data_IF_442774843731
#
_entry.id   IF_442774843731
#
_cell.length_a   1.000
_cell.length_b   1.000
_cell.length_c   1.000
_cell.angle_alpha   90.00
_cell.angle_beta   90.00
_cell.angle_gamma   90.00
#
_symmetry.space_group_name_H-M   'P 1'
#
loop_
_entity.id
_entity.type
_entity.pdbx_description
1 polymer ?
#
# COMPACT_ATOMS: atom_id res chain seq x y z
N UNK A 1 -10.07 -18.63 -24.88
CA UNK A 1 -10.55 -18.59 -23.16
C UNK A 1 -10.74 -17.05 -22.81
N UNK A 2 -12.16 -16.90 -22.40
CA UNK A 2 -12.31 -15.76 -21.92
C UNK A 2 -11.33 -15.04 -20.73
N UNK A 3 -10.59 -13.78 -20.37
CA UNK A 3 -9.89 -13.70 -19.55
C UNK A 3 -10.82 -13.25 -18.13
N UNK A 4 -11.02 -13.98 -17.24
CA UNK A 4 -11.80 -13.27 -16.46
C UNK A 4 -11.52 -12.31 -15.95
N UNK A 5 -12.21 -11.58 -15.86
CA UNK A 5 -12.00 -9.92 -15.08
C UNK A 5 -12.18 -9.73 -14.05
N UNK A 6 -11.79 -9.34 -13.15
CA UNK A 6 -12.47 -8.71 -11.55
C UNK A 6 -12.17 -7.26 -12.12
N UNK A 7 -13.31 -5.64 -11.96
CA UNK A 7 -13.50 -4.49 -11.88
C UNK A 7 -14.48 -4.00 -11.53
N UNK A 8 -14.19 -3.47 -9.91
CA UNK A 8 -15.28 -2.86 -9.30
C UNK A 8 -15.67 -1.72 -10.02
N UNK A 9 -16.78 -1.24 -9.87
CA UNK A 9 -17.01 -0.30 -9.70
C UNK A 9 -17.16 1.18 -9.00
N UNK A 10 -16.49 2.19 -8.99
CA UNK A 10 -17.18 3.14 -7.90
C UNK A 10 -18.38 3.16 -7.88
N UNK A 11 -18.40 3.40 -6.20
CA UNK A 11 -19.86 3.52 -5.53
C UNK A 11 -20.66 4.74 -6.00
N UNK A 12 -19.87 6.00 -6.42
CA UNK A 12 -20.28 7.53 -6.41
C UNK A 12 -20.52 7.34 -7.80
N UNK A 13 -19.69 7.77 -8.97
CA UNK A 13 -19.28 7.55 -10.57
C UNK A 13 -19.95 6.32 -11.33
N UNK A 14 -19.77 5.18 -10.67
CA UNK A 14 -19.61 3.72 -11.27
C UNK A 14 -18.79 3.54 -12.72
N UNK A 15 -17.69 4.87 -12.29
CA UNK A 15 -16.16 3.96 -13.25
C UNK A 15 -15.48 3.28 -12.70
N UNK A 16 -14.67 2.22 -14.01
CA UNK A 16 -14.10 1.86 -13.32
C UNK A 16 -12.69 1.53 -12.94
N UNK A 17 -11.64 1.44 -11.69
CA UNK A 17 -10.04 2.12 -12.03
C UNK A 17 -9.67 1.89 -12.54
N UNK A 18 -8.64 3.12 -12.66
CA UNK A 18 -7.49 2.70 -14.11
C UNK A 18 -6.27 1.74 -13.30
N UNK A 19 -5.91 0.57 -13.89
CA UNK A 19 -4.89 -0.30 -13.37
C UNK A 19 -3.60 0.36 -13.02
N UNK A 20 -3.04 0.28 -12.27
CA UNK A 20 -1.57 0.74 -11.65
C UNK A 20 -0.65 0.49 -13.34
N UNK A 21 -0.29 2.10 -13.05
CA UNK A 21 0.63 2.34 -14.30
C UNK A 21 1.89 2.83 -13.52
N UNK A 22 3.30 2.45 -13.73
CA UNK A 22 4.56 2.93 -13.12
C UNK A 22 5.12 4.21 -14.30
N UNK A 23 4.71 5.33 -14.03
CA UNK A 23 5.10 6.63 -14.67
C UNK A 23 5.83 7.18 -14.34
N UNK A 24 6.49 7.43 -13.03
CA UNK A 24 7.63 7.86 -12.13
C UNK A 24 8.67 7.11 -12.30
N UNK A 25 9.52 7.92 -12.76
CA UNK A 25 10.46 7.19 -13.27
C UNK A 25 11.70 6.98 -12.04
N UNK A 26 11.70 7.69 -11.06
CA UNK A 26 12.14 8.00 -9.77
C UNK A 26 12.03 6.67 -8.92
N UNK A 27 10.66 6.33 -8.69
CA UNK A 27 10.41 4.85 -8.30
C UNK A 27 10.45 3.86 -8.63
N UNK A 28 10.08 2.57 -8.21
CA UNK A 28 10.78 1.59 -8.62
C UNK A 28 9.33 0.54 -8.74
N UNK A 29 8.71 0.66 -7.75
CA UNK A 29 7.49 0.10 -7.73
C UNK A 29 6.18 0.78 -7.61
N UNK A 30 4.77 0.58 -8.57
CA UNK A 30 3.81 1.04 -7.71
C UNK A 30 2.38 -0.12 -7.93
N UNK A 31 2.26 0.11 -7.02
CA UNK A 31 1.19 -0.73 -6.00
C UNK A 31 -0.07 -0.50 -5.57
N UNK A 32 -1.08 -1.34 -5.58
CA UNK A 32 -2.49 -0.70 -5.04
C UNK A 32 -2.65 -0.97 -3.70
N UNK A 33 -3.17 -0.14 -2.85
CA UNK A 33 -3.26 0.20 -1.39
C UNK A 33 -4.75 -0.20 -1.19
N UNK A 34 -4.98 -0.31 0.05
CA UNK A 34 -6.43 -0.76 0.47
C UNK A 34 -7.49 -1.01 -0.68
N UNK A 35 -7.11 -2.42 -1.28
CA UNK A 35 -8.52 -2.87 -2.14
C UNK A 35 -8.35 -4.21 -2.02
N UNK A 36 -7.09 -4.85 -1.09
CA UNK A 36 -7.18 -6.19 -0.82
C UNK A 36 -6.61 -6.46 0.68
N UNK A 37 -7.53 -7.50 0.80
CA UNK A 37 -7.28 -7.69 2.23
C UNK A 37 -6.38 -9.50 2.18
N UNK A 38 -5.49 -9.79 3.27
CA UNK A 38 -4.57 -10.72 3.35
C UNK A 38 -5.26 -11.55 4.60
N UNK A 39 -5.66 -13.08 4.30
CA UNK A 39 -5.97 -13.92 4.77
C UNK A 39 -5.14 -14.87 5.29
N UNK A 40 -5.41 -15.80 6.74
CA UNK A 40 -4.29 -16.69 7.01
C UNK A 40 -5.08 -17.44 7.88
N UNK A 41 -6.47 -18.04 7.34
CA UNK A 41 -7.64 -18.84 8.02
C UNK A 41 -7.47 -19.82 7.27
N UNK A 42 -6.90 -21.50 7.90
CA UNK A 42 -7.10 -22.63 7.14
C UNK A 42 -8.16 -23.98 7.12
N UNK A 43 -9.44 -23.13 7.35
CA UNK A 43 -10.38 -23.84 6.65
C UNK A 43 -10.91 -23.25 5.68
N UNK A 44 -12.19 -23.65 5.33
CA UNK A 44 -12.88 -23.03 4.45
C UNK A 44 -13.23 -21.44 4.05
N UNK A 45 -13.30 -21.01 2.43
CA UNK A 45 -12.99 -19.60 2.84
C UNK A 45 -14.32 -18.99 2.85
N UNK A 46 -14.76 -18.42 3.82
CA UNK A 46 -15.54 -17.45 4.69
C UNK A 46 -17.02 -16.73 3.43
N UNK A 47 -18.10 -16.58 3.47
CA UNK A 47 -18.76 -16.44 2.79
C UNK A 47 -18.43 -14.72 2.46
N UNK A 48 -18.89 -14.46 1.22
CA UNK A 48 -18.51 -13.16 0.86
C UNK A 48 -19.07 -11.79 1.77
N UNK A 49 -20.50 -12.15 2.57
CA UNK A 49 -21.30 -11.61 3.56
C UNK A 49 -20.24 -11.55 4.66
N UNK A 50 -19.78 -12.54 5.35
CA UNK A 50 -18.69 -12.56 6.82
C UNK A 50 -17.92 -11.68 6.83
N UNK A 51 -18.16 -10.86 7.63
CA UNK A 51 -17.63 -9.37 7.91
C UNK A 51 -16.31 -10.04 9.15
N UNK A 52 -16.06 -11.11 9.32
CA UNK A 52 -14.76 -11.10 10.72
C UNK A 52 -14.43 -12.58 10.44
N UNK A 53 -12.77 -12.23 9.60
CA UNK A 53 -12.45 -13.80 9.47
C UNK A 53 -10.84 -13.34 9.93
N UNK A 54 -9.95 -14.14 9.99
CA UNK A 54 -8.68 -14.36 10.14
C UNK A 54 -7.69 -13.94 9.35
N UNK A 55 -7.14 -12.72 10.23
CA UNK A 55 -6.35 -11.68 9.04
C UNK A 55 -4.61 -12.37 9.43
N UNK A 56 -3.85 -11.79 8.02
CA UNK A 56 -2.73 -12.25 8.02
C UNK A 56 -1.75 -11.27 9.18
N UNK A 57 -1.18 -11.90 10.00
CA UNK A 57 -0.57 -11.23 10.81
C UNK A 57 1.20 -10.94 10.40
N UNK A 58 1.71 -11.82 9.23
CA UNK A 58 3.20 -11.71 8.82
C UNK A 58 2.72 -11.82 7.18
N UNK A 59 3.68 -11.24 6.64
CA UNK A 59 4.01 -11.02 5.29
C UNK A 59 3.91 -12.59 4.77
N UNK A 60 3.40 -12.98 3.75
CA UNK A 60 3.46 -14.27 2.97
C UNK A 60 5.00 -14.32 2.62
N UNK A 61 5.45 -15.27 1.91
CA UNK A 61 6.54 -15.58 1.31
C UNK A 61 6.57 -16.08 -0.02
N UNK A 62 7.74 -15.84 -0.74
CA UNK A 62 7.51 -16.01 -2.29
C UNK A 62 7.57 -18.13 -2.60
N UNK A 63 6.40 -17.53 -3.33
CA UNK A 63 5.55 -18.99 -4.26
C UNK A 63 4.86 -19.45 -2.94
N UNK A 64 4.02 -18.72 -2.13
CA UNK A 64 3.06 -18.81 -1.09
C UNK A 64 2.02 -19.12 -2.20
N UNK A 65 0.90 -19.77 -1.84
CA UNK A 65 -0.21 -19.59 -3.05
C UNK A 65 -1.26 -19.15 -1.63
N UNK A 66 -1.98 -18.04 -1.55
CA UNK A 66 -2.40 -17.35 -0.81
C UNK A 66 -4.13 -16.99 -0.92
N UNK A 67 -5.13 -17.26 -0.03
CA UNK A 67 -6.49 -16.32 -0.62
C UNK A 67 -6.35 -14.95 0.41
N UNK A 68 -7.15 -14.06 -0.60
CA UNK A 68 -7.21 -12.62 -0.37
C UNK A 68 -8.64 -12.41 -1.08
N UNK A 69 -9.25 -11.10 -0.02
CA UNK A 69 -10.41 -10.47 -0.31
C UNK A 69 -10.13 -9.11 -1.08
N UNK A 70 -10.64 -9.23 -2.55
CA UNK A 70 -10.50 -8.14 -3.24
C UNK A 70 -11.59 -7.02 -3.58
N UNK A 71 -11.54 -5.94 -3.27
CA UNK A 71 -12.56 -4.82 -3.26
C UNK A 71 -12.06 -3.93 -4.41
N UNK A 72 -13.43 -2.69 -4.09
CA UNK A 72 -12.62 -1.36 -5.13
C UNK A 72 -11.94 -0.74 -4.19
N UNK A 73 -10.71 -0.06 -4.93
CA UNK A 73 -10.54 0.26 -6.83
C UNK A 73 -9.73 -1.19 -7.26
N UNK A 74 -9.74 -2.02 -7.40
CA UNK A 74 -9.16 -3.45 -7.97
C UNK A 74 -9.68 -3.36 -9.25
N UNK A 75 -9.05 -3.65 -10.23
CA UNK A 75 -8.98 -3.97 -11.51
C UNK A 75 -7.87 -5.00 -12.27
N UNK A 76 -8.50 -6.70 -12.37
CA UNK A 76 -7.04 -7.24 -12.84
C UNK A 76 -8.06 -8.43 -13.69
N UNK A 77 -6.82 -9.13 -14.45
CA UNK A 77 -7.77 -10.65 -14.88
C UNK A 77 -6.89 -11.62 -14.76
N UNK A 78 -7.63 -12.60 -14.30
CA UNK A 78 -6.56 -14.00 -14.21
C UNK A 78 -5.23 -14.03 -15.42
N UNK A 79 -4.36 -14.59 -14.37
CA UNK A 79 -2.87 -14.56 -15.39
C UNK A 79 -2.22 -13.20 -14.95
N UNK A 80 -3.32 -12.51 -14.47
CA UNK A 80 -1.98 -10.82 -14.70
C UNK A 80 -1.40 -10.54 -13.30
N UNK A 81 0.12 -9.99 -13.26
CA UNK A 81 0.53 -9.73 -12.57
C UNK A 81 0.11 -8.09 -11.81
N UNK A 82 0.22 -7.64 -10.54
CA UNK A 82 0.15 -6.51 -9.65
C UNK A 82 1.03 -6.61 -8.46
N UNK A 83 1.12 -5.59 -7.59
CA UNK A 83 2.01 -4.80 -6.81
C UNK A 83 0.94 -4.76 -5.47
N UNK A 84 0.97 -4.73 -4.57
CA UNK A 84 0.10 -4.44 -3.49
C UNK A 84 0.50 -3.95 -1.96
N UNK A 85 0.02 -3.44 -1.25
CA UNK A 85 1.05 -3.02 -0.17
C UNK A 85 0.36 -4.27 0.86
N UNK A 86 1.56 -4.99 1.42
CA UNK A 86 1.29 -5.85 2.70
C UNK A 86 1.29 -4.92 3.35
N UNK A 87 0.12 -4.70 4.99
CA UNK A 87 0.20 -3.92 6.02
C UNK A 87 -0.19 -5.18 6.94
N UNK A 88 0.39 -5.85 7.85
CA UNK A 88 0.03 -6.89 9.28
C UNK A 88 -1.13 -6.35 9.91
N UNK A 89 -2.56 -7.25 10.31
CA UNK A 89 -3.49 -6.94 10.52
C UNK A 89 -3.64 -5.63 11.35
N UNK A 90 -3.46 -5.25 12.45
CA UNK A 90 -3.07 -3.98 13.80
C UNK A 90 -3.16 -2.56 12.72
N UNK A 91 -2.15 -2.83 11.73
CA UNK A 91 -1.97 -1.59 11.14
C UNK A 91 -2.48 -1.26 9.87
N UNK A 92 -3.48 -2.33 9.08
CA UNK A 92 -3.95 -1.94 8.43
C UNK A 92 -5.16 -1.54 8.56
N UNK A 93 -5.53 -1.82 9.88
CA UNK A 93 -7.28 -1.23 10.49
C UNK A 93 -6.80 -0.30 11.27
N UNK A 94 -6.04 0.11 12.06
CA UNK A 94 -5.64 1.28 12.86
C UNK A 94 -4.35 2.49 12.68
N UNK A 95 -3.98 1.73 11.25
CA UNK A 95 -2.64 2.39 11.05
C UNK A 95 -1.57 2.05 11.83
N UNK A 96 -0.07 3.00 11.01
CA UNK A 96 0.92 2.84 11.86
C UNK A 96 1.37 3.76 12.78
N UNK A 97 0.83 4.89 12.41
CA UNK A 97 0.69 5.53 13.99
C UNK A 97 0.17 5.02 15.50
N UNK A 98 -0.84 4.20 15.35
CA UNK A 98 -1.18 3.52 16.76
C UNK A 98 -0.43 1.90 16.61
N UNK A 99 0.06 1.46 15.54
CA UNK A 99 0.88 0.03 15.76
C UNK A 99 2.25 0.33 14.64
N UNK A 100 3.22 1.25 15.28
CA UNK A 100 3.87 1.58 14.39
C UNK A 100 5.53 0.31 14.19
N UNK A 101 5.26 -0.35 15.09
CA UNK A 101 6.51 -1.57 15.11
C UNK A 101 5.73 -2.49 14.00
N UNK A 102 4.49 -2.58 13.54
CA UNK A 102 4.60 -3.25 12.32
C UNK A 102 4.95 -2.91 10.75
N UNK A 103 5.53 -1.66 10.42
CA UNK A 103 6.14 -0.85 9.77
C UNK A 103 7.27 -2.25 9.21
N UNK A 104 8.06 -2.70 10.10
CA UNK A 104 9.10 -3.90 9.48
C UNK A 104 8.63 -4.98 9.42
N UNK A 105 7.22 -5.61 9.24
CA UNK A 105 6.76 -6.09 8.44
C UNK A 105 5.73 -6.16 7.25
N UNK A 106 5.21 -4.80 7.30
CA UNK A 106 4.80 -4.36 5.55
C UNK A 106 5.79 -4.41 4.47
N UNK A 107 5.72 -4.82 3.66
CA UNK A 107 5.82 -5.43 2.60
C UNK A 107 5.51 -4.45 1.12
N UNK A 108 6.15 -4.37 -0.47
CA UNK A 108 5.30 -4.47 -1.33
C UNK A 108 5.27 -5.63 -1.48
N UNK A 109 4.46 -6.37 -2.22
CA UNK A 109 4.18 -7.80 -2.76
C UNK A 109 3.74 -7.92 -4.05
N UNK A 110 4.66 -8.14 -5.00
CA UNK A 110 4.37 -8.92 -6.10
C UNK A 110 3.03 -9.76 -6.28
N UNK A 111 2.25 -10.07 -7.03
CA UNK A 111 1.30 -11.51 -6.78
C UNK A 111 0.37 -11.47 -8.74
N UNK A 112 0.40 -12.75 -8.62
CA UNK A 112 0.15 -13.10 -9.56
C UNK A 112 -1.27 -13.50 -9.60
N UNK A 113 -2.54 -13.25 -10.21
CA UNK A 113 -4.11 -13.19 -9.79
C UNK A 113 -4.41 -14.93 -10.71
N UNK A 114 -4.54 -15.66 -9.64
CA UNK A 114 -4.34 -17.27 -10.23
C UNK A 114 -5.49 -17.78 -10.44
N UNK A 115 -6.67 -17.29 -9.56
CA UNK A 115 -8.40 -18.05 -9.76
C UNK A 115 -9.03 -16.78 -8.70
N UNK A 116 -10.68 -16.94 -8.69
CA UNK A 116 -11.32 -16.64 -8.65
C UNK A 116 -12.21 -17.63 -7.46
N UNK A 117 -12.42 -17.60 -6.23
CA UNK A 117 -13.09 -18.11 -5.14
C UNK A 117 -14.66 -18.57 -5.80
N UNK A 118 -14.80 -16.90 -5.13
CA UNK A 118 -16.19 -16.50 -5.08
C UNK A 118 -16.58 -14.65 -5.28
N UNK A 119 -17.31 -14.50 -5.78
CA UNK A 119 -17.49 -12.87 -6.41
C UNK A 119 -18.84 -12.01 -6.42
N UNK A 120 -19.09 -10.97 -5.97
CA UNK A 120 -20.24 -10.34 -5.72
C UNK A 120 -20.10 -8.91 -6.48
N UNK A 121 -21.05 -8.13 -6.73
CA UNK A 121 -20.86 -6.84 -6.82
C UNK A 121 -20.19 -5.82 -6.37
N UNK A 122 -19.43 -5.88 -5.37
CA UNK A 122 -18.42 -4.78 -4.46
C UNK A 122 -17.29 -5.74 -3.49
N UNK A 123 -17.32 -6.87 -3.73
CA UNK A 123 -15.68 -7.77 -3.24
C UNK A 123 -15.93 -9.11 -4.30
N UNK A 124 -14.69 -9.73 -4.05
CA UNK A 124 -14.50 -11.19 -4.32
C UNK A 124 -13.03 -12.25 -3.45
N UNK A 125 -13.80 -13.04 -3.25
CA UNK A 125 -12.25 -13.95 -2.81
C UNK A 125 -11.53 -14.61 -3.66
N UNK A 126 -10.43 -14.45 -4.02
CA UNK A 126 -9.48 -14.82 -4.96
C UNK A 126 -8.07 -15.54 -4.73
N UNK A 127 -7.56 -16.51 -5.45
CA UNK A 127 -5.93 -16.75 -4.95
C UNK A 127 -5.15 -16.19 -5.95
N UNK A 128 -4.06 -16.05 -5.11
CA UNK A 128 -3.16 -15.25 -5.43
C UNK A 128 -1.88 -15.76 -5.32
N UNK A 129 -0.63 -16.05 -6.67
CA UNK A 129 0.44 -16.93 -6.23
C UNK A 129 1.83 -15.15 -5.74
N UNK A 130 2.10 -15.54 -4.80
CA UNK A 130 3.00 -14.84 -4.33
C UNK A 130 4.36 -14.59 -4.62
N UNK A 131 5.11 -13.57 -5.99
CA UNK A 131 5.80 -14.12 -6.74
C UNK A 131 7.41 -13.17 -6.70
N UNK A 132 7.01 -11.93 -5.54
CA UNK A 132 8.11 -11.10 -4.99
C UNK A 132 7.41 -10.33 -3.50
N UNK A 133 8.85 -10.73 -2.89
CA UNK A 133 7.95 -9.83 -1.39
C UNK A 133 9.47 -8.54 -1.48
N UNK A 134 9.20 -7.19 -1.08
CA UNK A 134 9.98 -6.55 -1.11
C UNK A 134 9.71 -5.70 0.72
N UNK A 135 9.74 -6.30 1.73
CA UNK A 135 9.67 -6.05 3.17
C UNK A 135 10.31 -3.97 3.53
N UNK A 136 9.67 -3.14 4.06
CA UNK A 136 9.72 -2.18 3.65
C UNK A 136 11.28 -1.35 4.29
N UNK A 137 11.46 -2.56 5.23
CA UNK A 137 12.99 -2.04 6.51
C UNK A 137 13.97 -2.23 4.87
N UNK A 138 13.74 -3.24 4.21
CA UNK A 138 15.15 -3.62 3.46
C UNK A 138 15.20 -2.94 2.20
N UNK A 139 14.21 -1.87 2.28
CA UNK A 139 14.32 -1.16 0.88
C UNK A 139 14.77 -0.43 0.50
N UNK A 140 15.72 0.23 1.74
CA UNK A 140 17.42 1.14 1.80
C UNK A 140 18.37 0.09 0.97
N UNK A 141 18.31 -0.70 1.22
CA UNK A 141 19.46 -2.05 1.04
C UNK A 141 19.36 -2.80 -0.30
N UNK A 142 18.19 -2.73 -1.19
CA UNK A 142 17.64 -2.92 -2.34
C UNK A 142 17.30 -2.51 -3.51
N UNK A 143 17.48 -1.26 -2.83
CA UNK A 143 16.84 -0.49 -4.17
C UNK A 143 18.19 1.18 -4.50
N UNK A 144 18.44 1.39 -5.43
CA UNK A 144 19.49 2.41 -5.26
C UNK A 144 18.84 3.12 -5.03
N UNK A 145 19.64 4.38 -4.05
CA UNK A 145 19.31 5.83 -3.51
C UNK A 145 19.51 6.52 -4.86
N UNK A 146 18.41 7.71 -4.36
CA UNK A 146 17.82 8.59 -5.75
C UNK A 146 18.02 9.81 -4.85
N UNK A 147 17.97 10.78 -5.69
CA UNK A 147 17.27 12.26 -5.53
C UNK A 147 15.95 12.28 -5.23
N UNK A 148 15.61 13.14 -3.92
CA UNK A 148 14.14 12.83 -3.73
C UNK A 148 13.77 14.45 -3.39
N UNK A 149 14.35 15.52 -3.97
CA UNK A 149 14.25 16.50 -3.57
C UNK A 149 12.49 17.09 -4.20
N UNK A 150 11.62 17.72 -3.56
CA UNK A 150 10.65 18.04 -3.91
C UNK A 150 9.53 17.14 -3.84
N UNK A 151 9.43 15.80 -3.17
CA UNK A 151 9.06 14.73 -3.27
C UNK A 151 7.82 15.02 -2.20
N UNK A 152 7.88 15.97 -1.02
CA UNK A 152 6.82 16.53 -0.20
C UNK A 152 6.25 17.58 -0.13
N UNK A 153 6.65 18.23 -1.36
CA UNK A 153 6.14 19.62 -1.83
C UNK A 153 4.57 19.37 -1.64
N UNK A 154 4.11 18.22 -2.07
CA UNK A 154 2.63 18.07 -1.83
C UNK A 154 1.99 18.20 -0.77
N UNK A 155 2.73 18.14 0.47
CA UNK A 155 1.74 17.99 1.12
C UNK A 155 1.36 19.08 1.70
N UNK A 156 1.60 20.36 1.76
CA UNK A 156 0.97 21.66 1.71
C UNK A 156 -0.42 21.82 1.18
N UNK A 157 -0.74 21.11 0.34
CA UNK A 157 -2.19 21.06 -0.56
C UNK A 157 -3.10 20.33 0.24
N UNK A 158 -3.00 19.42 1.47
CA UNK A 158 -3.58 18.58 1.85
C UNK A 158 -4.13 19.48 3.16
N UNK A 159 -3.45 20.34 3.66
CA UNK A 159 -4.07 21.17 5.02
C UNK A 159 -2.95 20.57 5.95
N UNK A 160 -2.79 20.67 7.10
CA UNK A 160 -1.44 20.69 8.20
C UNK A 160 -1.07 19.00 8.31
N UNK A 161 -0.27 18.89 7.79
CA UNK A 161 0.21 17.49 7.76
C UNK A 161 0.82 16.67 9.03
N UNK A 162 0.44 15.76 9.59
CA UNK A 162 0.65 14.85 11.05
C UNK A 162 1.81 14.51 10.64
N UNK A 163 2.50 14.09 11.63
CA UNK A 163 3.90 13.41 11.72
C UNK A 163 3.99 12.45 12.72
N UNK A 164 4.24 11.49 12.70
CA UNK A 164 4.65 10.15 13.80
C UNK A 164 6.15 9.81 13.69
N UNK A 165 7.04 9.73 14.41
CA UNK A 165 8.17 9.14 14.91
C UNK A 165 8.21 8.24 15.37
N UNK A 166 8.93 6.87 14.68
CA UNK A 166 8.92 5.46 15.77
C UNK A 166 10.53 4.95 15.52
N UNK A 167 11.45 4.78 16.22
CA UNK A 167 12.62 4.88 16.18
C UNK A 167 13.38 5.21 14.93
N UNK A 168 13.91 4.42 14.12
CA UNK A 168 14.21 5.39 12.38
C UNK A 168 13.42 5.52 12.01
N UNK A 169 11.90 5.44 11.50
CA UNK A 169 10.82 5.15 11.01
C UNK A 169 10.54 6.92 11.24
N UNK A 170 10.19 7.60 10.19
CA UNK A 170 9.18 8.54 10.00
C UNK A 170 8.18 8.46 9.41
N UNK A 171 6.88 8.95 10.01
CA UNK A 171 5.32 8.40 9.37
C UNK A 171 4.61 10.05 8.85
N UNK A 172 4.13 10.80 7.63
CA UNK A 172 3.79 11.96 7.32
C UNK A 172 2.54 11.33 6.81
N UNK A 173 1.22 12.34 7.51
CA UNK A 173 0.41 11.65 7.05
C UNK A 173 -0.69 12.87 6.59
N UNK A 174 -1.46 13.47 5.59
CA UNK A 174 -2.13 14.92 5.29
C UNK A 174 -3.27 14.37 4.24
N UNK A 175 -4.47 15.17 5.10
CA UNK A 175 -5.08 14.53 4.22
C UNK A 175 -6.82 15.80 4.11
N UNK A 176 -7.69 16.05 3.14
CA UNK A 176 -8.35 16.95 3.11
C UNK A 176 -10.03 16.28 3.21
N UNK A 177 -10.16 16.50 4.62
CA UNK A 177 -11.79 15.90 5.45
C UNK A 177 -11.44 14.29 5.10
N UNK A 178 -10.51 13.60 5.01
CA UNK A 178 -10.24 12.44 4.89
C UNK A 178 -10.64 11.53 3.56
N UNK A 179 -11.32 12.61 2.81
CA UNK A 179 -11.67 12.00 1.49
C UNK A 179 -10.54 11.57 0.24
N UNK A 180 -9.60 12.62 0.38
CA UNK A 180 -8.43 12.65 -0.72
C UNK A 180 -6.74 12.71 0.26
N UNK A 181 -5.98 12.29 0.45
CA UNK A 181 -5.10 13.12 0.73
C UNK A 181 -3.55 11.98 0.67
N UNK A 182 -2.71 12.21 0.60
CA UNK A 182 -1.34 11.84 1.02
C UNK A 182 -0.64 11.16 2.09
N UNK A 183 0.29 10.21 2.24
CA UNK A 183 1.33 9.56 2.95
C UNK A 183 2.45 9.53 3.07
N UNK A 184 3.29 9.57 3.48
CA UNK A 184 4.79 9.24 3.52
C UNK A 184 5.68 8.15 4.51
N UNK A 185 6.28 7.23 4.40
CA UNK A 185 7.23 6.41 4.69
C UNK A 185 8.31 7.00 4.39
N UNK A 186 9.13 7.56 5.59
CA UNK A 186 10.61 7.72 5.69
C UNK A 186 11.46 7.47 6.54
N UNK A 187 12.65 6.65 6.02
CA UNK A 187 13.26 5.60 7.00
C UNK A 187 15.02 6.36 7.27
N UNK A 188 15.24 6.87 8.37
CA UNK A 188 16.27 7.22 8.72
C UNK A 188 17.90 6.50 8.65
N UNK A 189 18.40 6.50 7.93
CA UNK A 189 19.72 5.36 7.69
C UNK A 189 20.78 6.10 7.29
N UNK A 190 21.70 6.06 8.94
CA UNK A 190 22.76 7.02 9.26
C UNK A 190 22.83 8.53 9.41
N UNK A 191 22.99 9.44 8.29
CA UNK A 191 22.91 10.83 8.06
C UNK A 191 22.05 11.22 7.20
N UNK A 192 21.29 10.33 6.22
CA UNK A 192 19.99 10.65 5.45
C UNK A 192 18.60 10.06 5.60
N UNK A 193 18.02 10.56 5.07
CA UNK A 193 15.97 10.49 5.51
C UNK A 193 15.77 9.71 3.87
N UNK A 194 15.63 8.53 4.20
CA UNK A 194 15.26 7.82 2.79
C UNK A 194 13.47 7.95 2.64
N UNK A 195 12.80 8.54 1.96
CA UNK A 195 11.34 7.98 1.09
C UNK A 195 11.70 6.75 0.62
N UNK A 196 10.97 6.23 1.71
CA UNK A 196 10.94 4.04 1.57
C UNK A 196 9.55 3.92 0.23
N UNK A 197 8.27 4.66 1.13
CA UNK A 197 6.79 4.60 0.23
C UNK A 197 6.56 5.77 0.43
N UNK A 198 5.55 6.24 -0.63
CA UNK A 198 4.41 7.10 -0.59
C UNK A 198 3.77 6.76 -0.78
N UNK A 199 1.71 7.35 -0.33
CA UNK A 199 0.78 6.72 -0.75
C UNK A 199 0.44 8.06 -1.18
N UNK A 200 -0.89 8.02 -2.23
CA UNK A 200 -1.61 8.69 -2.70
C UNK A 200 -3.24 8.33 -2.73
N UNK A 201 -4.18 8.68 -2.07
CA UNK A 201 -5.64 8.22 -2.57
C UNK A 201 -6.59 9.41 -3.04
N UNK A 202 -7.84 9.03 -3.90
CA UNK A 202 -8.53 9.79 -4.34
C UNK A 202 -10.05 9.55 -4.38
N UNK A 203 -10.71 9.69 -5.13
CA UNK A 203 -11.88 8.91 -4.51
C UNK A 203 -11.99 7.40 -5.80
N UNK A 204 -10.94 7.53 -6.98
CA UNK A 204 -10.61 6.62 -7.79
C UNK A 204 -10.04 5.45 -7.61
N UNK A 205 -8.73 6.11 -6.65
CA UNK A 205 -7.70 5.23 -6.84
C UNK A 205 -7.33 5.47 -5.23
N UNK A 206 -6.49 4.24 -5.33
CA UNK A 206 -5.66 4.12 -3.71
C UNK A 206 -4.59 3.42 -4.19
N UNK A 207 -3.07 4.25 -4.71
CA UNK A 207 -2.33 4.04 -4.36
C UNK A 207 -0.64 4.10 -4.23
N UNK A 208 0.31 3.45 -4.02
CA UNK A 208 1.44 3.30 -3.39
C UNK A 208 2.45 3.19 -4.08
N UNK A 209 3.13 4.14 -3.51
CA UNK A 209 4.52 3.94 -4.51
C UNK A 209 6.28 2.96 -3.69
N UNK A 210 6.88 2.78 -4.52
CA UNK A 210 8.09 2.10 -3.29
C UNK A 210 9.13 2.94 -4.11
N UNK A 211 9.82 3.57 -3.40
CA UNK A 211 11.73 4.46 -3.97
C UNK A 211 12.34 4.11 -2.46
N UNK A 212 13.73 4.44 -3.00
CA UNK A 212 15.04 4.67 -2.21
C UNK A 212 15.52 6.36 -1.86
N UNK A 213 14.42 7.43 -2.09
CA UNK A 213 14.83 8.98 -2.23
C UNK A 213 15.35 9.75 -1.48
N UNK A 214 16.05 10.68 -1.51
CA UNK A 214 17.01 10.84 -0.02
C UNK A 214 16.48 12.11 -0.42
N UNK A 215 15.45 12.32 0.73
CA UNK A 215 14.54 13.76 1.09
C UNK A 215 15.84 15.14 1.93
N UNK A 216 16.01 15.73 1.03
CA UNK A 216 16.59 16.76 1.61
C UNK A 216 16.30 17.11 3.05
N UNK A 217 17.10 17.52 4.22
CA UNK A 217 17.04 17.79 5.11
C UNK A 217 15.89 19.04 5.75
N UNK A 218 16.39 19.89 5.00
CA UNK A 218 15.49 21.34 4.91
C UNK A 218 13.90 21.04 4.57
N UNK A 219 13.46 19.96 4.01
CA UNK A 219 12.40 19.84 3.21
C UNK A 219 11.57 18.96 4.26
N UNK A 220 11.99 18.18 4.95
CA UNK A 220 11.66 17.00 6.19
C UNK A 220 11.52 17.98 7.21
N UNK A 221 12.58 19.09 7.25
CA UNK A 221 12.17 20.15 8.79
C UNK A 221 11.34 20.72 8.68
N UNK A 222 10.90 21.65 7.29
CA UNK A 222 8.99 22.06 7.61
C UNK A 222 8.16 21.40 8.04
N UNK A 223 8.17 20.06 7.95
CA UNK A 223 7.28 19.34 8.92
C UNK A 223 7.84 18.95 10.58
N UNK A 224 8.32 19.25 11.06
CA UNK A 224 9.15 18.93 11.95
C UNK A 224 9.17 19.72 13.26
N UNK A 225 8.53 21.12 12.72
CA UNK A 225 8.41 22.47 13.68
C UNK A 225 7.36 22.31 14.07
N UNK A 226 5.84 21.51 13.21
CA UNK A 226 4.85 21.84 13.70
C UNK A 226 4.20 21.01 14.87
N UNK A 227 4.87 20.28 16.10
CA UNK A 227 4.58 20.06 17.35
C UNK A 227 5.18 21.38 18.11
N UNK A 228 3.92 22.05 18.92
CA UNK A 228 4.30 22.82 20.23
C UNK A 228 2.13 22.43 21.03
#
# INVERSE_FOLDING_TARGET
MSEETIAFKCGSCKQVPDKPLLKDKNVEIVAIEDAMDWADFKHDTPDLNTEIWERALKPPAKGDLKKVQVYFPFHMSVGETFWTLFRPAYSHFNGWDEHPEEINFSAFIKCRFEDIISKNEKKAWINVRVEEVLLLKDVCNKIPARDGAGYLDSFHMFGEPQLFQYKDWIFLDANAQSNLGIWALIKRVKDYNHLVAYGSWEFHSNMVYCGNLIIPEDELNSFMHISE
#
